data_IF_033041225171
#
_entry.id   IF_033041225171
#
_cell.length_a   1.000
_cell.length_b   1.000
_cell.length_c   1.000
_cell.angle_alpha   90.00
_cell.angle_beta   90.00
_cell.angle_gamma   90.00
#
_symmetry.space_group_name_H-M   'P 1'
#
loop_
_entity.id
_entity.type
_entity.pdbx_description
1 polymer ?
#
# COMPACT_ATOMS: atom_id res chain seq x y z
N UNK A 1 5.07 6.29 70.61
CA UNK A 1 6.19 6.98 69.01
C UNK A 1 6.04 6.00 68.13
N UNK A 2 5.37 6.43 66.72
CA UNK A 2 5.51 5.82 65.72
C UNK A 2 7.19 5.34 65.51
N UNK A 3 7.27 4.19 65.40
CA UNK A 3 8.78 4.08 64.98
C UNK A 3 9.24 4.31 63.36
N UNK A 4 10.09 5.32 63.24
CA UNK A 4 10.29 6.35 62.26
C UNK A 4 11.18 5.30 61.16
N UNK A 5 11.42 4.42 61.71
CA UNK A 5 12.18 2.77 60.98
C UNK A 5 10.97 2.38 59.85
N UNK A 6 10.16 2.05 60.15
CA UNK A 6 8.70 1.78 59.54
C UNK A 6 8.61 2.91 58.08
N UNK A 7 8.36 4.11 58.28
CA UNK A 7 8.16 4.84 56.91
C UNK A 7 9.38 4.58 56.15
N UNK A 8 10.67 4.85 56.78
CA UNK A 8 11.64 4.65 55.31
C UNK A 8 12.21 3.27 54.78
N UNK A 9 11.55 2.16 55.27
CA UNK A 9 11.12 0.94 54.47
C UNK A 9 9.85 1.12 53.66
N UNK A 10 9.16 1.68 53.96
CA UNK A 10 7.74 1.91 53.50
C UNK A 10 8.03 2.45 51.89
N UNK A 11 9.31 3.93 51.77
CA UNK A 11 9.49 4.70 50.59
C UNK A 11 10.07 4.28 49.76
N UNK A 12 10.92 3.31 50.37
CA UNK A 12 12.23 2.25 50.00
C UNK A 12 11.64 1.03 48.84
N UNK A 13 10.19 0.76 49.26
CA UNK A 13 9.26 -0.33 48.38
C UNK A 13 8.54 0.60 47.48
N UNK A 14 7.76 1.37 47.58
CA UNK A 14 7.42 2.27 46.57
C UNK A 14 8.35 3.08 45.66
N UNK A 15 9.54 3.28 46.25
CA UNK A 15 10.67 3.93 45.20
C UNK A 15 10.95 2.30 44.12
N UNK A 16 11.25 1.16 44.53
CA UNK A 16 11.24 -0.20 44.13
C UNK A 16 10.23 -0.28 43.12
N UNK A 17 8.97 -0.36 43.33
CA UNK A 17 7.70 -0.34 42.51
C UNK A 17 7.74 0.78 41.36
N UNK A 18 7.79 2.07 41.86
CA UNK A 18 8.10 3.12 40.21
C UNK A 18 8.97 2.51 39.45
N UNK A 19 10.32 1.99 40.05
CA UNK A 19 11.94 1.77 39.22
C UNK A 19 11.34 0.72 38.35
N UNK A 20 10.87 -0.43 38.20
CA UNK A 20 9.97 -1.69 37.78
C UNK A 20 9.06 -0.97 36.54
N UNK A 21 7.97 -0.06 36.89
CA UNK A 21 6.79 -0.07 36.09
C UNK A 21 7.33 0.92 35.78
N UNK A 22 8.74 1.73 35.68
CA UNK A 22 9.65 2.81 34.26
C UNK A 22 10.26 1.40 33.43
N UNK A 23 10.86 0.69 33.77
CA UNK A 23 11.59 -0.47 33.06
C UNK A 23 10.44 -1.15 31.75
N UNK A 24 9.51 -1.90 32.70
CA UNK A 24 8.36 -2.49 31.86
C UNK A 24 7.49 -1.37 30.81
N UNK A 25 7.52 0.08 31.38
CA UNK A 25 7.14 0.85 30.35
C UNK A 25 8.01 1.11 28.69
N UNK A 26 8.85 1.18 29.60
CA UNK A 26 10.20 1.07 28.42
C UNK A 26 10.38 0.27 27.28
N UNK A 27 10.20 -0.92 28.14
CA UNK A 27 9.80 -2.50 27.22
C UNK A 27 9.05 -2.33 26.33
N UNK A 28 7.57 -1.95 27.03
CA UNK A 28 6.38 -1.90 26.22
C UNK A 28 5.84 -0.60 24.75
N UNK A 29 6.95 0.73 25.59
CA UNK A 29 7.10 1.18 24.25
C UNK A 29 8.00 1.17 23.05
N UNK A 30 9.13 0.45 23.37
CA UNK A 30 9.84 -0.21 22.38
C UNK A 30 9.74 -1.53 21.59
N UNK A 31 8.51 -2.33 21.84
CA UNK A 31 7.75 -3.22 21.19
C UNK A 31 6.44 -2.88 20.09
N UNK A 32 5.98 -1.60 20.68
CA UNK A 32 4.93 -1.03 20.41
C UNK A 32 5.44 -0.17 18.99
N UNK A 33 6.34 0.67 19.15
CA UNK A 33 7.29 0.84 18.11
C UNK A 33 7.92 0.48 17.12
N UNK A 34 8.14 -1.06 17.21
CA UNK A 34 8.58 -1.98 16.43
C UNK A 34 7.97 -2.38 15.60
N UNK A 35 6.43 -2.56 15.90
CA UNK A 35 5.04 -3.57 15.73
C UNK A 35 4.53 -2.37 14.84
N UNK A 36 4.59 -0.74 14.90
CA UNK A 36 3.75 0.02 14.37
C UNK A 36 4.82 0.29 12.91
N UNK A 37 5.79 0.32 12.83
CA UNK A 37 6.63 -0.27 11.73
C UNK A 37 6.27 -0.85 10.69
N UNK A 38 6.00 -2.24 11.22
CA UNK A 38 5.85 -3.38 10.56
C UNK A 38 4.45 -3.42 9.88
N UNK A 39 3.68 -2.86 10.92
CA UNK A 39 2.39 -2.35 10.26
C UNK A 39 2.09 -1.52 9.37
N UNK A 40 2.87 -0.41 9.12
CA UNK A 40 2.98 0.47 8.53
C UNK A 40 3.27 0.30 6.60
N UNK A 41 4.23 -0.86 7.04
CA UNK A 41 5.12 -1.68 5.61
C UNK A 41 3.60 -2.70 5.03
N UNK A 42 2.90 -3.50 6.47
CA UNK A 42 1.97 -4.22 5.34
C UNK A 42 0.70 -3.22 5.04
N UNK A 43 0.34 -2.67 5.56
CA UNK A 43 -0.84 -1.79 5.36
C UNK A 43 -0.30 -1.21 3.62
N UNK A 44 0.89 -0.60 4.00
CA UNK A 44 1.06 0.17 2.18
C UNK A 44 0.52 -0.87 1.15
N UNK A 45 1.47 -2.01 1.09
CA UNK A 45 1.35 -3.48 0.58
C UNK A 45 0.17 -3.57 0.18
N UNK A 46 -0.79 -3.83 1.22
CA UNK A 46 -2.46 -4.16 0.69
C UNK A 46 -2.89 -2.80 0.07
N UNK A 47 -2.85 -1.70 0.96
CA UNK A 47 -3.30 -0.58 -0.28
C UNK A 47 -2.87 -0.52 -1.90
N UNK A 48 -1.57 -0.75 -2.37
CA UNK A 48 -0.66 -1.19 -3.79
C UNK A 48 -1.78 -2.24 -4.08
N UNK A 49 -2.00 -3.44 -3.66
CA UNK A 49 -2.92 -4.45 -3.90
C UNK A 49 -4.34 -3.91 -4.83
N UNK A 50 -4.63 -3.33 -3.70
CA UNK A 50 -6.28 -2.70 -4.28
C UNK A 50 -6.17 -1.57 -4.77
N UNK A 51 -5.35 -1.01 -4.63
CA UNK A 51 -5.27 0.33 -6.06
C UNK A 51 -4.82 0.07 -7.67
N UNK A 52 -3.66 -1.35 -7.59
CA UNK A 52 -4.14 -2.40 -8.71
C UNK A 52 -5.19 -3.11 -9.14
N UNK A 53 -6.00 -3.53 -7.87
CA UNK A 53 -7.00 -4.21 -8.77
C UNK A 53 -8.14 -3.02 -9.18
N UNK A 54 -8.39 -1.87 -8.56
CA UNK A 54 -8.83 -0.90 -8.78
C UNK A 54 -8.76 -0.94 -10.20
N UNK A 55 -7.33 -0.28 -10.56
CA UNK A 55 -6.98 0.01 -12.04
C UNK A 55 -7.30 -0.89 -13.19
N UNK A 56 -7.45 -2.69 -12.69
CA UNK A 56 -7.87 -3.33 -13.60
C UNK A 56 -9.21 -3.45 -13.49
N UNK A 57 -9.86 -3.18 -12.79
CA UNK A 57 -11.89 -3.33 -12.61
C UNK A 57 -11.80 -2.18 -13.81
N UNK A 58 -11.40 -1.01 -13.80
CA UNK A 58 -11.90 0.25 -14.13
C UNK A 58 -11.31 0.08 -15.77
N UNK A 59 -10.23 -0.90 -16.19
CA UNK A 59 -9.94 -1.15 -17.49
C UNK A 59 -10.36 -1.46 -18.31
N UNK A 60 -11.12 -2.86 -17.34
CA UNK A 60 -12.02 -3.87 -17.67
C UNK A 60 -13.61 -3.64 -18.22
N UNK A 61 -13.72 -2.47 -17.54
CA UNK A 61 -15.04 -1.79 -17.42
C UNK A 61 -15.08 -1.01 -19.26
N UNK A 62 -14.03 -0.54 -19.09
CA UNK A 62 -13.56 0.66 -20.15
C UNK A 62 -13.41 -0.37 -21.29
N UNK A 63 -12.90 -1.38 -21.49
CA UNK A 63 -12.50 -2.46 -22.60
C UNK A 63 -14.11 -2.81 -22.79
N UNK A 64 -14.99 -3.48 -21.85
CA UNK A 64 -16.28 -4.28 -22.01
C UNK A 64 -17.31 -3.00 -22.79
N UNK A 65 -17.06 -1.64 -22.20
CA UNK A 65 -17.88 -1.09 -23.15
C UNK A 65 -17.27 -0.29 -24.51
N UNK A 66 -16.35 -0.98 -25.16
CA UNK A 66 -15.62 -0.31 -26.44
C UNK A 66 -15.23 0.58 -26.27
N UNK A 67 -14.46 0.85 -25.38
CA UNK A 67 -14.19 2.41 -25.68
C UNK A 67 -12.69 2.43 -26.63
N UNK A 68 -12.57 2.93 -27.69
CA UNK A 68 -11.03 3.02 -28.58
C UNK A 68 -10.13 3.57 -28.23
N UNK A 69 -10.37 4.02 -26.67
CA UNK A 69 -8.56 4.88 -26.09
C UNK A 69 -8.16 3.67 -25.52
N UNK A 70 -8.44 2.61 -25.23
CA UNK A 70 -8.18 1.52 -24.50
C UNK A 70 -7.97 0.30 -25.54
N UNK A 71 -8.77 0.22 -26.48
CA UNK A 71 -8.35 -0.47 -27.20
C UNK A 71 -6.75 -0.77 -27.68
N UNK A 72 -5.83 -1.56 -27.52
CA UNK A 72 -4.48 -1.31 -28.93
C UNK A 72 -5.23 -1.58 -30.21
N UNK A 73 -4.55 -0.73 -31.03
CA UNK A 73 -5.29 -0.25 -32.54
C UNK A 73 -4.17 -1.12 -33.70
N UNK A 74 -3.02 -1.61 -32.56
CA UNK A 74 -2.03 -1.73 -33.41
C UNK A 74 -1.18 -3.20 -32.59
N UNK A 75 -1.09 -4.24 -33.54
CA UNK A 75 -0.73 -5.38 -33.03
C UNK A 75 0.95 -5.32 -32.52
N UNK A 76 1.40 -4.21 -32.25
CA UNK A 76 2.73 -4.11 -32.28
C UNK A 76 3.17 -3.55 -30.69
N UNK A 77 2.19 -2.43 -29.91
CA UNK A 77 2.36 -1.73 -29.09
C UNK A 77 1.37 -2.15 -27.97
N UNK A 78 1.42 -2.42 -26.03
CA UNK A 78 0.22 -2.60 -26.10
C UNK A 78 0.11 -1.15 -25.44
N UNK A 79 -1.38 -0.80 -24.96
CA UNK A 79 -1.22 0.55 -24.56
C UNK A 79 -1.43 0.82 -22.85
N UNK A 80 -0.85 1.58 -22.86
CA UNK A 80 -0.05 2.04 -21.25
C UNK A 80 -1.35 3.29 -20.91
N UNK A 81 -2.04 3.02 -19.51
CA UNK A 81 -2.44 4.12 -19.03
C UNK A 81 -2.43 4.16 -17.23
N UNK A 82 -2.03 5.45 -17.36
CA UNK A 82 -1.35 5.65 -15.89
C UNK A 82 -2.67 5.91 -14.99
N UNK A 83 -2.78 5.49 -13.95
CA UNK A 83 -3.78 6.15 -13.03
C UNK A 83 -3.02 6.89 -11.63
N UNK A 84 -3.22 8.04 -11.48
CA UNK A 84 -2.90 8.77 -10.42
C UNK A 84 -3.37 9.73 -9.51
N UNK A 85 -3.59 10.14 -8.63
CA UNK A 85 -4.29 11.48 -7.40
C UNK A 85 -4.70 12.06 -7.74
N UNK A 86 -3.67 12.78 -8.82
CA UNK A 86 -3.94 14.34 -9.17
C UNK A 86 -3.44 14.23 -10.37
N UNK A 87 -3.71 15.27 -11.90
CA UNK A 87 -3.16 15.61 -12.72
C UNK A 87 -1.52 15.65 -12.89
N UNK A 88 -1.18 15.41 -13.94
CA UNK A 88 0.35 15.52 -13.94
C UNK A 88 1.15 14.68 -15.04
N UNK A 89 1.98 15.15 -15.12
CA UNK A 89 2.98 14.47 -16.47
C UNK A 89 2.75 13.28 -16.47
N UNK A 90 2.15 12.52 -17.79
CA UNK A 90 1.78 11.28 -17.86
C UNK A 90 0.72 10.53 -16.90
N UNK A 91 0.06 11.34 -16.58
CA UNK A 91 -1.11 10.90 -15.69
C UNK A 91 -2.73 10.68 -16.81
N UNK A 92 -2.71 9.51 -17.40
CA UNK A 92 -4.15 9.36 -18.09
C UNK A 92 -5.66 9.30 -17.22
N UNK A 93 -5.58 8.80 -15.46
CA UNK A 93 -6.76 9.06 -15.53
C UNK A 93 -6.80 9.38 -13.54
N UNK A 94 -7.70 10.39 -13.18
CA UNK A 94 -7.28 10.88 -11.76
C UNK A 94 -7.95 10.57 -11.20
N UNK A 95 -7.89 9.94 -10.12
CA UNK A 95 -8.26 8.97 -8.88
C UNK A 95 -8.39 9.72 -7.64
N UNK A 96 -9.20 10.30 -7.00
CA UNK A 96 -8.70 11.25 -5.80
C UNK A 96 -8.91 10.01 -5.10
N UNK A 97 -9.13 9.38 -4.97
CA UNK A 97 -9.28 8.24 -3.79
C UNK A 97 -8.24 7.39 -3.50
N UNK A 98 -7.38 7.40 -4.46
CA UNK A 98 -5.89 7.04 -4.30
C UNK A 98 -5.20 6.93 -3.16
N UNK A 99 -4.81 6.00 -2.38
CA UNK A 99 -4.05 6.39 -1.20
C UNK A 99 -3.09 7.01 -1.08
N UNK A 100 -2.46 8.02 0.13
CA UNK A 100 -1.03 8.62 -0.48
C UNK A 100 0.31 7.70 -0.04
N UNK A 101 -0.07 6.44 -0.26
CA UNK A 101 1.06 6.11 -0.11
C UNK A 101 1.52 5.41 -1.55
N UNK A 102 0.52 5.45 -2.69
CA UNK A 102 0.33 5.07 -3.56
C UNK A 102 0.91 6.04 -4.88
N UNK A 103 1.39 6.48 -5.25
CA UNK A 103 2.14 6.92 -6.60
C UNK A 103 1.43 7.16 -8.15
N UNK A 104 1.49 5.79 -8.30
CA UNK A 104 0.12 5.92 -9.48
C UNK A 104 0.38 4.40 -9.91
N UNK A 105 -0.33 4.00 -9.96
CA UNK A 105 -1.14 2.80 -11.07
C UNK A 105 -1.01 2.82 -12.57
N UNK A 106 0.06 1.62 -13.37
CA UNK A 106 0.11 1.79 -14.52
C UNK A 106 -0.80 0.35 -14.98
N UNK A 107 -1.44 0.58 -16.32
CA UNK A 107 -2.22 -0.17 -16.69
C UNK A 107 -1.95 -0.73 -17.77
N UNK A 108 -1.88 -1.84 -18.03
CA UNK A 108 -1.16 -2.30 -19.50
C UNK A 108 -2.08 -3.39 -20.22
N UNK A 109 -2.53 -2.84 -21.26
CA UNK A 109 -3.37 -3.47 -22.13
C UNK A 109 -2.83 -4.03 -23.22
N UNK A 110 -2.52 -5.31 -23.43
CA UNK A 110 -2.27 -6.07 -24.90
C UNK A 110 -3.34 -6.42 -25.36
N UNK A 111 -2.62 -6.63 -26.96
CA UNK A 111 -3.37 -6.48 -28.25
C UNK A 111 -3.55 -8.45 -28.72
N UNK A 112 -4.94 -8.14 -28.32
CA UNK A 112 -5.38 -9.92 -28.84
C UNK A 112 -4.42 -10.54 -29.60
N UNK A 113 -4.65 -9.53 -31.35
CA UNK A 113 -3.59 -10.02 -32.36
C UNK A 113 -2.28 -9.91 -31.98
N UNK A 114 -1.62 -9.84 -31.43
CA UNK A 114 -0.20 -9.49 -30.47
C UNK A 114 -0.15 -10.43 -29.66
N UNK A 115 0.23 -12.09 -30.29
CA UNK A 115 0.72 -13.34 -29.55
C UNK A 115 1.74 -13.37 -30.10
N UNK A 116 2.88 -11.92 -28.85
CA UNK A 116 3.83 -13.11 -28.67
C UNK A 116 3.60 -14.13 -27.57
N UNK A 117 4.50 -14.93 -28.23
CA UNK A 117 4.52 -17.06 -27.78
C UNK A 117 4.30 -16.63 -25.85
N UNK A 118 3.37 -17.26 -25.74
CA UNK A 118 3.04 -17.25 -24.04
C UNK A 118 2.26 -16.02 -23.63
N UNK A 119 1.36 -15.71 -24.33
CA UNK A 119 0.73 -14.00 -24.21
C UNK A 119 -0.49 -14.17 -23.54
N UNK A 120 -1.32 -15.51 -23.67
CA UNK A 120 -2.55 -16.16 -23.56
C UNK A 120 -3.64 -16.60 -25.06
N UNK A 121 -4.84 -17.03 -24.14
CA UNK A 121 -5.46 -17.65 -25.57
C UNK A 121 -5.83 -16.48 -26.91
N UNK A 122 -5.99 -17.16 -28.16
CA UNK A 122 -6.34 -16.64 -29.13
C UNK A 122 -7.44 -15.97 -29.51
N UNK A 123 -7.57 -14.27 -29.26
CA UNK A 123 -8.93 -13.97 -29.33
C UNK A 123 -9.14 -13.12 -28.19
N UNK A 124 -8.48 -13.59 -27.19
CA UNK A 124 -8.33 -12.66 -25.86
C UNK A 124 -7.14 -11.96 -25.02
N UNK A 125 -7.69 -10.72 -24.77
CA UNK A 125 -6.72 -9.49 -24.58
C UNK A 125 -6.10 -9.79 -22.75
N UNK A 126 -4.98 -9.50 -22.63
CA UNK A 126 -4.18 -10.09 -21.27
C UNK A 126 -4.39 -8.03 -21.10
N UNK A 127 -4.53 -8.20 -19.49
CA UNK A 127 -4.70 -6.58 -18.86
C UNK A 127 -3.46 -6.95 -17.78
N UNK A 128 -2.44 -6.17 -17.38
CA UNK A 128 -1.95 -6.02 -16.31
C UNK A 128 -1.93 -4.54 -15.76
N UNK A 129 -1.93 -4.81 -14.19
CA UNK A 129 -1.93 -3.16 -13.39
C UNK A 129 -1.10 -3.84 -12.60
N UNK A 130 0.08 -2.81 -12.34
CA UNK A 130 1.10 -2.27 -11.51
C UNK A 130 1.12 -1.26 -11.13
N UNK A 131 0.87 -1.31 -9.43
CA UNK A 131 0.73 -0.08 -8.74
C UNK A 131 2.40 -0.31 -8.68
N UNK A 132 2.48 1.30 -8.23
CA UNK A 132 4.15 1.88 -7.78
C UNK A 132 3.41 2.72 -6.64
N UNK A 133 4.03 2.23 -5.25
CA UNK A 133 4.58 2.60 -4.23
C UNK A 133 5.45 3.00 -3.46
N UNK A 134 5.78 4.28 -2.60
CA UNK A 134 7.00 4.72 -2.13
C UNK A 134 5.99 3.90 -0.72
N UNK A 135 7.30 3.55 0.05
CA UNK A 135 7.44 3.49 1.47
C UNK A 135 8.36 4.66 2.22
N UNK A 136 7.66 5.52 2.99
CA UNK A 136 8.43 7.02 3.84
C UNK A 136 8.10 6.15 5.19
N UNK A 137 9.44 5.68 5.70
CA UNK A 137 9.55 5.28 7.17
C UNK A 137 9.62 6.24 8.11
#
# INVERSE_FOLDING_TARGET
MPDSNKKGVILFIVLGVIMVSVLLATVVLRIISSQSRLTHHNVTRIQAQYAAKAGFLYAFDKLRRGDAVWSATTPVAPVIKRMCKQAGPGCNIIESDLPISIQYVDITVYDPAAVAPNQGINGTRKITAKATYTYIP
#
